data_IF_334497596074
#
_entry.id   IF_334497596074
#
_cell.length_a   1.000
_cell.length_b   1.000
_cell.length_c   1.000
_cell.angle_alpha   90.00
_cell.angle_beta   90.00
_cell.angle_gamma   90.00
#
_symmetry.space_group_name_H-M   'P 1'
#
loop_
_entity.id
_entity.type
_entity.pdbx_description
1 polymer ?
#
# COMPACT_ATOMS: atom_id res chain seq x y z
N UNK A 1 -23.04 9.70 -8.07
CA UNK A 1 -22.43 8.47 -8.15
C UNK A 1 -21.69 8.11 -7.97
N UNK A 2 -21.24 6.55 -8.07
CA UNK A 2 -20.65 5.45 -7.20
C UNK A 2 -19.32 5.17 -8.34
N UNK A 3 -18.16 5.23 -8.06
CA UNK A 3 -16.98 4.61 -8.13
C UNK A 3 -17.03 3.35 -7.80
N UNK A 4 -17.04 2.04 -8.61
CA UNK A 4 -16.65 0.44 -8.21
C UNK A 4 -15.70 -0.17 -8.82
N UNK A 5 -14.59 -0.61 -7.82
CA UNK A 5 -13.30 -1.46 -8.65
C UNK A 5 -13.97 -2.87 -7.92
N UNK A 6 -13.71 -3.83 -9.07
CA UNK A 6 -13.66 -5.48 -8.20
C UNK A 6 -12.25 -5.76 -7.76
N UNK A 7 -12.59 -6.73 -6.55
CA UNK A 7 -11.02 -6.60 -5.86
C UNK A 7 -10.47 -7.53 -6.94
N UNK A 8 -9.12 -7.41 -6.74
CA UNK A 8 -8.05 -9.05 -7.65
C UNK A 8 -7.93 -9.80 -7.00
N UNK A 9 -8.05 -9.83 -5.70
CA UNK A 9 -7.78 -10.93 -4.59
C UNK A 9 -8.97 -11.12 -3.63
N UNK A 10 -8.41 -11.45 -2.96
CA UNK A 10 -8.98 -11.53 -1.29
C UNK A 10 -9.10 -10.19 -0.37
N UNK A 11 -8.04 -9.90 -0.59
CA UNK A 11 -7.91 -8.20 0.03
C UNK A 11 -7.20 -7.18 -0.92
N UNK A 12 -7.86 -6.22 -1.51
CA UNK A 12 -6.94 -4.95 -1.95
C UNK A 12 -6.13 -3.86 -1.04
N UNK A 13 -5.18 -2.95 -1.82
CA UNK A 13 -4.86 -1.99 -1.62
C UNK A 13 -5.89 -0.68 -2.43
N UNK A 14 -6.45 0.07 -1.20
CA UNK A 14 -6.97 1.49 -2.22
C UNK A 14 -6.82 2.58 -0.67
N UNK A 15 -6.81 3.85 -1.31
CA UNK A 15 -6.41 4.81 -1.14
C UNK A 15 -7.69 6.16 -1.58
N UNK A 16 -8.18 6.93 -1.08
CA UNK A 16 -9.90 7.50 -1.61
C UNK A 16 -9.51 8.65 -1.02
N UNK A 17 -10.05 9.86 -1.43
CA UNK A 17 -9.95 10.97 -0.77
C UNK A 17 -11.29 11.92 -1.11
N UNK A 18 -11.62 12.48 0.50
CA UNK A 18 -13.06 12.45 0.62
C UNK A 18 -13.36 13.96 0.87
N UNK A 19 -14.40 14.86 -0.03
CA UNK A 19 -14.57 16.02 0.32
C UNK A 19 -14.84 16.65 1.53
N UNK A 20 -14.77 17.92 2.16
CA UNK A 20 -15.33 18.14 3.12
C UNK A 20 -16.53 17.82 3.41
N UNK A 21 -17.46 18.32 2.14
CA UNK A 21 -18.68 18.27 1.94
C UNK A 21 -19.28 16.57 1.83
N UNK A 22 -18.65 15.82 1.79
CA UNK A 22 -18.83 14.31 1.65
C UNK A 22 -19.21 14.02 0.40
N UNK A 23 -18.21 14.55 -0.47
CA UNK A 23 -18.14 13.53 -1.76
C UNK A 23 -17.01 13.20 -2.30
N UNK A 24 -16.77 12.09 -2.54
CA UNK A 24 -15.64 11.17 -2.80
C UNK A 24 -14.59 12.08 -4.46
N UNK A 25 -13.52 12.29 -4.02
CA UNK A 25 -13.14 13.53 -5.32
C UNK A 25 -11.91 12.24 -6.15
N UNK A 26 -11.42 11.35 -5.55
CA UNK A 26 -10.69 10.54 -6.44
C UNK A 26 -10.63 9.05 -5.59
N UNK A 27 -10.23 8.10 -6.02
CA UNK A 27 -10.39 6.99 -5.75
C UNK A 27 -8.86 6.08 -6.33
N UNK A 28 -7.87 5.51 -5.81
CA UNK A 28 -6.88 4.54 -6.13
C UNK A 28 -6.86 3.52 -5.75
N UNK A 29 -6.52 2.58 -6.65
CA UNK A 29 -6.60 0.67 -6.23
C UNK A 29 -5.63 0.03 -6.93
N UNK A 30 -4.91 -0.40 -5.81
CA UNK A 30 -4.01 -1.52 -6.33
C UNK A 30 -3.76 -2.75 -6.03
N UNK A 31 -3.55 -3.79 -6.20
CA UNK A 31 -3.75 -4.96 -5.66
C UNK A 31 -2.97 -6.20 -5.99
N UNK A 32 -3.24 -7.32 -5.57
CA UNK A 32 -2.55 -8.40 -6.15
C UNK A 32 -3.84 -9.48 -6.22
N UNK A 33 -3.21 -11.15 -6.39
CA UNK A 33 -4.44 -12.19 -6.23
C UNK A 33 -4.80 -12.32 -4.52
N UNK A 34 -4.02 -12.18 -4.01
CA UNK A 34 -4.14 -12.23 -2.65
C UNK A 34 -4.95 -11.58 -1.53
N UNK A 35 -4.28 -11.52 -0.63
CA UNK A 35 -4.59 -10.47 0.83
C UNK A 35 -3.35 -10.18 1.21
N UNK A 36 -3.32 -8.06 0.50
CA UNK A 36 -2.68 -7.54 0.67
C UNK A 36 -3.24 -6.73 2.05
N UNK A 37 -2.41 -5.71 2.16
CA UNK A 37 -2.74 -4.94 3.79
C UNK A 37 -2.03 -3.28 3.60
N UNK A 38 -2.39 -2.52 4.13
CA UNK A 38 -1.75 -0.99 3.88
C UNK A 38 -1.30 -1.52 5.95
N UNK A 39 0.08 -0.84 6.04
CA UNK A 39 0.50 -0.26 7.68
C UNK A 39 0.41 0.77 7.82
N UNK A 40 0.72 1.60 6.82
CA UNK A 40 1.19 3.15 6.73
C UNK A 40 0.51 3.94 5.83
N UNK A 41 0.04 5.15 6.29
CA UNK A 41 0.02 6.39 4.95
C UNK A 41 0.31 7.51 5.47
N UNK A 42 1.51 7.99 5.16
CA UNK A 42 2.41 9.22 5.16
C UNK A 42 2.08 10.40 3.99
N UNK A 43 2.46 11.48 4.32
CA UNK A 43 2.46 12.20 3.42
C UNK A 43 3.95 12.73 3.48
N UNK A 44 4.38 13.65 2.21
CA UNK A 44 5.59 13.90 2.40
C UNK A 44 5.50 14.97 1.03
N UNK A 45 4.85 16.64 1.86
CA UNK A 45 4.47 17.42 0.80
C UNK A 45 3.35 17.22 -0.39
N UNK A 46 3.30 17.12 -1.38
CA UNK A 46 2.13 16.95 -2.59
C UNK A 46 2.02 15.10 -2.77
N UNK A 47 2.91 14.24 -2.46
CA UNK A 47 3.15 12.84 -2.27
C UNK A 47 2.52 12.26 -1.54
N UNK A 48 2.26 11.10 -1.21
CA UNK A 48 1.58 9.99 -0.20
C UNK A 48 2.63 8.55 -0.48
N UNK A 49 2.93 8.35 0.82
CA UNK A 49 3.60 6.91 0.81
C UNK A 49 3.00 6.35 1.23
N UNK A 50 2.52 5.02 1.16
CA UNK A 50 2.02 3.71 1.29
C UNK A 50 2.57 2.42 1.58
N UNK A 51 3.08 2.04 2.67
CA UNK A 51 3.85 1.06 3.44
C UNK A 51 2.48 -0.29 3.86
N UNK A 52 2.82 -1.41 3.45
CA UNK A 52 2.52 -2.69 3.38
C UNK A 52 2.95 -3.87 2.63
N UNK A 53 1.91 -4.77 2.43
CA UNK A 53 2.16 -6.24 2.84
C UNK A 53 1.16 -6.64 1.39
N UNK A 54 1.93 -7.05 0.20
CA UNK A 54 1.12 -7.95 -0.84
C UNK A 54 1.49 -9.38 -1.09
N UNK A 55 0.42 -10.52 -1.19
CA UNK A 55 0.65 -11.53 -1.48
C UNK A 55 0.14 -12.51 -3.01
N UNK A 56 1.07 -12.04 -3.54
CA UNK A 56 1.14 -12.11 -4.96
C UNK A 56 1.59 -10.91 -6.02
N UNK A 57 1.74 -11.16 -6.86
CA UNK A 57 1.89 -9.94 -7.98
C UNK A 57 0.89 -8.67 -7.81
N UNK A 58 1.56 -7.96 -7.72
CA UNK A 58 0.56 -6.84 -7.25
C UNK A 58 0.87 -5.52 -8.28
N UNK A 59 -0.25 -4.69 -9.01
CA UNK A 59 -0.39 -3.69 -9.61
C UNK A 59 -0.52 -2.40 -8.67
N UNK A 60 0.12 -1.75 -9.12
CA UNK A 60 0.14 -0.56 -8.55
C UNK A 60 0.24 0.68 -9.88
N UNK A 61 -0.66 0.91 -10.94
CA UNK A 61 -1.10 1.62 -12.24
C UNK A 61 -0.11 0.79 -13.34
N UNK A 62 0.80 1.68 -13.53
CA UNK A 62 1.97 1.01 -14.61
C UNK A 62 2.67 0.06 -14.05
N UNK A 63 3.26 -0.05 -12.80
CA UNK A 63 3.91 -0.34 -12.08
C UNK A 63 4.12 -2.03 -11.54
N UNK A 64 4.61 -2.78 -11.62
CA UNK A 64 3.96 -4.31 -11.04
C UNK A 64 5.45 -4.77 -10.23
N UNK A 65 4.47 -4.83 -9.02
CA UNK A 65 5.79 -5.80 -7.47
C UNK A 65 5.00 -6.89 -7.71
N UNK A 66 6.69 -7.54 -7.99
CA UNK A 66 6.76 -9.12 -8.05
C UNK A 66 6.24 -9.83 -7.25
N UNK A 67 5.55 -10.69 -6.71
CA UNK A 67 5.83 -11.59 -5.49
C UNK A 67 6.87 -12.69 -5.35
N UNK A 68 7.88 -13.36 -5.23
CA UNK A 68 8.64 -14.23 -5.18
C UNK A 68 8.18 -15.61 -4.44
N UNK A 69 7.04 -16.18 -5.15
CA UNK A 69 6.17 -17.57 -5.23
C UNK A 69 6.98 -18.02 -2.92
N UNK A 70 6.76 -17.07 -2.25
CA UNK A 70 7.50 -17.52 -0.79
C UNK A 70 6.01 -17.32 0.20
N UNK A 71 6.26 -18.43 1.14
CA UNK A 71 4.77 -18.09 2.34
C UNK A 71 4.80 -16.97 2.67
N UNK A 72 5.94 -15.68 2.67
CA UNK A 72 5.38 -15.04 3.64
C UNK A 72 5.44 -13.92 2.46
N UNK A 73 4.34 -12.60 2.93
CA UNK A 73 3.75 -11.65 2.20
C UNK A 73 5.17 -10.62 1.80
N UNK A 74 4.95 -10.19 0.72
CA UNK A 74 6.13 -8.92 0.30
C UNK A 74 5.64 -7.79 1.13
N UNK A 75 6.93 -7.38 1.44
CA UNK A 75 6.89 -5.72 1.97
C UNK A 75 7.11 -4.86 0.65
N UNK A 76 6.12 -3.74 1.22
CA UNK A 76 6.25 -2.95 -0.26
C UNK A 76 6.22 -1.49 0.93
N UNK A 77 7.31 -0.58 -0.24
CA UNK A 77 6.92 0.99 -0.08
C UNK A 77 6.09 1.70 -1.46
N UNK A 78 4.95 2.22 -1.57
CA UNK A 78 4.45 2.82 -3.14
C UNK A 78 4.13 4.18 -2.67
N UNK A 79 4.49 4.90 -3.82
CA UNK A 79 4.30 6.54 -4.00
C UNK A 79 2.85 6.62 -4.65
N UNK A 80 2.32 7.46 -3.99
CA UNK A 80 0.87 8.25 -4.74
C UNK A 80 0.86 9.81 -4.40
N UNK A 81 0.32 10.18 -6.11
CA UNK A 81 0.21 11.46 -6.27
C UNK A 81 -1.30 11.42 -6.29
N UNK A 82 -2.46 12.55 -5.63
CA UNK A 82 -3.88 12.56 -5.76
C UNK A 82 -4.20 12.89 -7.30
N UNK A 83 -3.19 13.29 -8.30
CA UNK A 83 -3.19 13.92 -9.58
C UNK A 83 -2.78 13.06 -10.35
N UNK A 84 -1.84 12.26 -10.20
CA UNK A 84 -1.34 11.43 -11.26
C UNK A 84 -1.66 9.93 -10.79
N UNK A 85 -1.78 9.54 -10.13
CA UNK A 85 -2.30 8.26 -8.97
C UNK A 85 -0.96 7.69 -8.28
N UNK A 86 -0.69 6.18 -8.78
CA UNK A 86 0.41 5.63 -8.24
C UNK A 86 1.82 5.99 -9.17
N UNK A 87 2.47 6.44 -8.35
CA UNK A 87 3.90 7.33 -9.03
C UNK A 87 5.09 5.95 -9.56
N UNK A 88 5.08 5.07 -8.39
CA UNK A 88 5.76 3.85 -8.14
C UNK A 88 5.62 2.90 -6.90
N UNK A 89 6.27 1.79 -7.12
CA UNK A 89 6.02 0.76 -5.71
C UNK A 89 7.77 0.14 -5.98
N UNK A 90 7.57 -0.76 -4.69
CA UNK A 90 9.06 -1.16 -4.28
C UNK A 90 8.98 -1.88 -3.31
N UNK A 91 9.84 -3.31 -3.67
CA UNK A 91 9.69 -4.41 -2.30
C UNK A 91 10.91 -3.38 -1.21
N UNK A 92 10.52 -3.78 -0.19
CA UNK A 92 11.29 -3.27 0.70
C UNK A 92 11.30 -4.25 2.09
N UNK A 93 12.30 -4.52 2.84
CA UNK A 93 12.86 -5.60 4.07
C UNK A 93 11.56 -5.03 4.78
N UNK A 94 11.13 -6.51 5.66
CA UNK A 94 10.28 -6.02 6.30
C UNK A 94 10.38 -5.28 7.72
N UNK A 95 11.55 -5.12 7.75
CA UNK A 95 12.26 -4.51 8.98
C UNK A 95 11.53 -2.98 9.03
N UNK A 96 11.80 -2.56 7.29
CA UNK A 96 10.81 -1.41 7.63
C UNK A 96 9.62 -0.94 7.74
N UNK A 97 9.13 -1.85 7.76
CA UNK A 97 7.84 -1.65 8.18
C UNK A 97 7.49 -1.19 9.84
N UNK A 98 6.69 -0.49 10.37
CA UNK A 98 6.61 0.00 11.52
C UNK A 98 5.83 -0.98 12.35
N UNK A 99 6.62 -1.87 12.85
CA UNK A 99 6.02 -2.65 14.05
C UNK A 99 5.09 -1.98 15.18
N UNK A 100 3.85 -2.65 15.18
CA UNK A 100 2.96 -2.46 16.31
C UNK A 100 3.60 -2.97 17.88
N UNK A 101 5.37 -3.17 18.21
CA UNK A 101 5.87 -3.88 18.97
C UNK A 101 6.44 -3.12 20.11
N UNK A 102 5.77 -2.26 21.21
CA UNK A 102 6.44 -2.28 22.41
C UNK A 102 7.60 -3.23 22.61
N UNK A 103 8.65 -2.86 22.22
CA UNK A 103 10.05 -3.26 22.47
C UNK A 103 11.21 -3.15 22.03
N UNK A 104 11.78 -2.20 21.47
CA UNK A 104 12.77 -1.85 21.52
C UNK A 104 13.79 -2.50 22.48
N UNK A 105 13.85 -3.72 22.32
CA UNK A 105 14.96 -4.47 22.86
C UNK A 105 16.85 -4.38 22.30
N UNK A 106 17.27 -3.04 23.17
CA UNK A 106 18.71 -2.81 23.40
C UNK A 106 19.47 -3.69 24.32
N UNK A 107 20.07 -4.88 24.06
CA UNK A 107 21.02 -5.44 24.62
C UNK A 107 22.46 -4.58 24.80
N UNK A 108 22.77 -4.42 25.83
CA UNK A 108 23.58 -5.29 26.82
C UNK A 108 23.69 -4.92 27.89
N UNK A 109 23.78 -6.04 28.76
CA UNK A 109 23.72 -5.99 30.51
C UNK A 109 25.38 -6.35 30.82
#
# INVERSE_FOLDING_TARGET
>A
GGESHEARGGRDVFVAELSVDGSWESLHVAGSSGEDSVVMLTSSGEQYIVLGRINGQAHFSHTILEHYNGWSPTAFEAHLSLDEGWTGSWEIDEEFLPESSSGLWCGYA
#
